data_IF_913848755724
#
_entry.id   IF_913848755724
#
_cell.length_a   1.000
_cell.length_b   1.000
_cell.length_c   1.000
_cell.angle_alpha   90.00
_cell.angle_beta   90.00
_cell.angle_gamma   90.00
#
_symmetry.space_group_name_H-M   'P 1'
#
loop_
_entity.id
_entity.type
_entity.pdbx_description
1 polymer ?
#
# COMPACT_ATOMS: atom_id res chain seq x y z
N UNK A 1 10.31 6.91 16.54
CA UNK A 1 10.62 6.59 14.87
C UNK A 1 11.13 5.04 14.83
N UNK A 2 10.20 4.63 14.21
CA UNK A 2 10.56 2.97 13.23
C UNK A 2 10.99 3.29 12.31
N UNK A 3 12.30 2.23 11.82
CA UNK A 3 12.62 2.20 10.54
C UNK A 3 11.69 1.74 9.73
N UNK A 4 10.77 0.93 9.90
CA UNK A 4 9.51 0.47 9.10
C UNK A 4 8.48 -0.26 9.22
N UNK A 5 7.43 0.73 9.36
CA UNK A 5 5.78 0.27 9.21
C UNK A 5 5.55 -1.00 8.34
N UNK A 6 4.58 -1.80 8.75
CA UNK A 6 4.29 -3.15 7.48
C UNK A 6 2.41 -2.74 8.04
N UNK A 7 2.13 -3.12 6.86
CA UNK A 7 0.46 -2.90 6.89
C UNK A 7 0.31 -4.42 5.95
N UNK A 8 -0.10 -5.41 6.51
CA UNK A 8 -0.91 -6.99 5.34
C UNK A 8 -2.64 -6.18 5.42
N UNK A 9 -2.86 -6.14 4.03
CA UNK A 9 -4.37 -6.56 3.52
C UNK A 9 -3.87 -7.27 2.59
N UNK A 10 -5.68 -8.72 2.65
CA UNK A 10 -5.72 -9.57 2.14
C UNK A 10 -6.83 -8.75 1.16
N UNK A 11 -6.91 -8.76 -0.24
CA UNK A 11 -8.32 -8.37 -0.82
C UNK A 11 -8.90 -9.57 -1.52
N UNK A 12 -10.10 -9.61 -0.74
CA UNK A 12 -11.51 -10.53 -0.71
C UNK A 12 -12.47 -10.17 -1.77
N UNK A 13 -12.94 -8.96 -2.09
CA UNK A 13 -14.23 -8.41 -2.98
C UNK A 13 -13.98 -6.83 -2.92
N UNK A 14 -13.31 -6.00 -2.12
CA UNK A 14 -13.59 -4.59 -2.42
C UNK A 14 -13.51 -3.80 -3.07
N UNK A 15 -13.56 -2.99 -3.54
CA UNK A 15 -12.92 -2.22 -4.49
C UNK A 15 -12.34 -0.87 -4.61
N UNK A 16 -12.95 -0.83 -3.12
CA UNK A 16 -12.25 0.66 -2.17
C UNK A 16 -11.21 -0.01 -1.19
N UNK A 17 -10.57 0.14 -1.49
CA UNK A 17 -9.17 -0.27 -0.29
C UNK A 17 -8.20 0.77 0.52
N UNK A 18 -8.06 0.63 1.47
CA UNK A 18 -7.51 1.74 2.45
C UNK A 18 -6.59 0.91 3.34
N UNK A 19 -5.34 1.55 3.52
CA UNK A 19 -4.22 1.12 4.57
C UNK A 19 -4.28 2.37 5.70
N UNK A 20 -4.24 2.03 6.35
CA UNK A 20 -3.81 3.14 7.71
C UNK A 20 -2.42 2.96 8.54
N UNK A 21 -1.56 4.04 8.01
CA UNK A 21 -0.74 4.43 8.34
C UNK A 21 -0.05 5.11 9.57
N UNK A 22 -1.44 6.26 10.51
CA UNK A 22 -1.34 7.46 11.11
C UNK A 22 -0.18 8.03 10.94
N UNK A 23 0.60 8.89 11.65
CA UNK A 23 0.91 10.14 11.39
C UNK A 23 2.56 9.26 11.16
N UNK A 24 2.95 9.93 9.64
CA UNK A 24 4.45 9.95 8.95
C UNK A 24 5.34 9.65 9.88
N UNK A 25 5.35 10.68 10.65
CA UNK A 25 6.70 11.12 11.32
C UNK A 25 7.23 10.07 12.16
N UNK A 26 5.62 9.28 12.78
CA UNK A 26 6.33 8.09 13.61
C UNK A 26 6.93 6.89 12.82
N UNK A 27 7.77 6.93 11.37
CA UNK A 27 8.34 5.64 10.85
C UNK A 27 8.93 6.39 9.60
N UNK A 28 10.06 5.65 8.64
CA UNK A 28 10.79 5.98 7.88
C UNK A 28 10.13 5.45 6.52
N UNK A 29 10.16 4.20 6.91
CA UNK A 29 9.06 3.94 5.50
C UNK A 29 7.47 3.02 5.84
N UNK A 30 7.35 2.63 4.97
CA UNK A 30 5.36 2.24 4.77
C UNK A 30 5.57 1.18 3.78
N UNK A 31 5.71 -0.39 4.36
CA UNK A 31 5.63 -1.51 3.62
C UNK A 31 4.07 -2.09 3.43
N UNK A 32 3.41 -1.88 2.76
CA UNK A 32 2.00 -2.54 2.56
C UNK A 32 2.12 -3.98 1.81
N UNK A 33 1.86 -4.75 2.75
CA UNK A 33 1.79 -6.12 1.85
C UNK A 33 -0.02 -6.52 1.46
N UNK A 34 0.24 -7.13 0.03
CA UNK A 34 -1.49 -6.74 -0.41
C UNK A 34 -1.94 -8.57 -0.81
N UNK A 35 -2.28 -9.07 -0.03
CA UNK A 35 -2.58 -11.05 -0.66
C UNK A 35 -3.86 -10.97 -1.44
N UNK A 36 -3.62 -11.57 -2.15
CA UNK A 36 -4.38 -11.92 -3.03
C UNK A 36 -4.37 -13.13 -3.77
N UNK A 37 -5.41 -14.18 -3.80
CA UNK A 37 -5.64 -15.68 -3.51
C UNK A 37 -3.87 -16.49 -3.08
N UNK A 38 -2.93 -16.67 -3.56
CA UNK A 38 -2.01 -17.45 -2.37
C UNK A 38 -0.58 -16.28 -3.02
N UNK A 39 -0.75 -15.06 -3.75
CA UNK A 39 0.43 -14.38 -3.61
C UNK A 39 0.44 -12.99 -3.14
N UNK A 40 1.67 -13.12 -2.64
CA UNK A 40 1.57 -11.50 -2.01
C UNK A 40 2.60 -10.74 -3.08
N UNK A 41 2.05 -9.54 -2.89
CA UNK A 41 2.43 -8.33 -3.12
C UNK A 41 3.24 -7.00 -2.60
N UNK A 42 4.40 -7.04 -2.34
CA UNK A 42 4.80 -6.43 -1.11
C UNK A 42 5.20 -5.11 -2.08
N UNK A 43 4.41 -3.61 -1.27
CA UNK A 43 4.89 -2.26 -1.84
C UNK A 43 5.90 -1.41 -1.14
N UNK A 44 6.28 -0.35 -1.26
CA UNK A 44 6.81 0.40 -0.35
C UNK A 44 6.92 2.11 -0.61
N UNK A 45 6.60 2.75 0.37
CA UNK A 45 6.95 4.34 0.22
C UNK A 45 7.38 4.74 1.12
N UNK A 46 8.11 5.99 1.10
CA UNK A 46 9.12 6.15 1.77
C UNK A 46 8.16 7.48 2.98
N UNK A 47 8.13 7.84 4.39
CA UNK A 47 6.93 8.33 5.38
C UNK A 47 7.45 10.10 4.59
N UNK A 48 8.21 10.43 3.80
CA UNK A 48 8.11 11.85 3.57
C UNK A 48 7.24 11.79 2.10
N UNK A 49 6.97 11.37 1.55
CA UNK A 49 6.08 11.22 0.43
C UNK A 49 5.09 11.13 0.89
N UNK A 50 4.37 10.70 1.92
CA UNK A 50 3.05 10.43 2.95
C UNK A 50 2.47 12.18 3.08
N UNK A 51 1.35 11.95 2.73
CA UNK A 51 0.42 13.41 3.27
C UNK A 51 0.60 13.41 5.25
N UNK A 52 0.82 14.30 5.55
CA UNK A 52 0.84 14.65 7.18
C UNK A 52 -0.52 14.97 7.26
N UNK A 53 -1.28 15.32 6.72
CA UNK A 53 -3.11 16.00 7.09
C UNK A 53 -3.66 14.33 6.94
N UNK A 54 -3.55 13.30 6.60
CA UNK A 54 -4.04 11.64 6.12
C UNK A 54 -3.43 10.91 7.33
N UNK A 55 -4.64 10.09 7.46
CA UNK A 55 -3.94 8.93 8.31
C UNK A 55 -3.59 7.23 7.76
N UNK A 56 -3.86 7.81 6.10
CA UNK A 56 -4.31 6.45 5.22
C UNK A 56 -3.87 6.87 3.66
N UNK A 57 -3.97 5.88 2.91
CA UNK A 57 -3.42 5.98 1.37
C UNK A 57 -4.71 5.08 0.81
N UNK A 58 -5.27 4.87 -0.09
CA UNK A 58 -6.52 4.40 -0.65
C UNK A 58 -5.57 3.85 -2.14
N UNK A 59 -6.09 2.45 -2.35
CA UNK A 59 -6.00 2.24 -3.46
C UNK A 59 -7.08 1.07 -4.05
N UNK A 60 -7.21 0.50 -5.20
CA UNK A 60 -8.03 0.19 -6.17
C UNK A 60 -7.99 -1.13 -6.67
N UNK A 61 -7.79 -1.77 -5.95
CA UNK A 61 -7.16 -3.32 -7.05
C UNK A 61 -8.59 -3.54 -8.21
N UNK A 62 -8.01 -3.70 -9.26
CA UNK A 62 -8.52 -4.50 -10.58
C UNK A 62 -7.75 -6.26 -11.20
N UNK A 63 -8.74 -6.96 -11.04
CA UNK A 63 -8.43 -8.20 -11.75
C UNK A 63 -8.44 -7.99 -13.05
N UNK A 64 -7.49 -8.54 -13.72
CA UNK A 64 -7.69 -8.46 -15.39
C UNK A 64 -6.77 -10.10 -15.73
N UNK A 65 -7.70 -10.86 -16.36
CA UNK A 65 -6.96 -11.88 -16.82
C UNK A 65 -6.68 -13.35 -15.75
N UNK A 66 -6.80 -13.04 -14.48
CA UNK A 66 -6.28 -13.43 -13.00
C UNK A 66 -5.52 -12.49 -12.43
N UNK A 67 -4.65 -11.96 -12.95
CA UNK A 67 -3.63 -10.82 -12.61
C UNK A 67 -4.09 -9.82 -11.71
N UNK A 68 -3.74 -9.72 -10.93
CA UNK A 68 -3.93 -8.28 -9.92
C UNK A 68 -3.28 -7.38 -9.89
N UNK A 69 -4.00 -6.34 -10.53
CA UNK A 69 -3.50 -4.78 -10.80
C UNK A 69 -3.79 -4.16 -10.02
N UNK A 70 -2.97 -3.02 -8.61
CA UNK A 70 -2.82 -2.40 -7.75
C UNK A 70 -2.84 -0.59 -8.32
N UNK A 71 -3.95 0.06 -8.70
CA UNK A 71 -3.96 1.42 -8.40
C UNK A 71 -4.07 2.12 -6.97
N UNK A 72 -3.11 3.23 -6.66
CA UNK A 72 -2.82 3.76 -5.60
C UNK A 72 -3.71 5.48 -6.18
N UNK A 73 -3.83 5.86 -4.68
CA UNK A 73 -4.30 7.29 -5.07
C UNK A 73 -3.36 8.33 -5.65
N UNK A 74 -3.84 9.56 -6.55
CA UNK A 74 -2.69 10.03 -7.35
C UNK A 74 -1.36 10.35 -6.20
N UNK A 75 -1.74 11.22 -5.19
CA UNK A 75 -0.22 11.17 -4.22
C UNK A 75 0.53 10.18 -4.38
N UNK A 76 0.00 8.96 -4.12
CA UNK A 76 0.65 8.26 -3.54
C UNK A 76 1.11 6.93 -4.74
N UNK A 77 0.61 7.07 -5.94
CA UNK A 77 1.33 6.24 -7.25
C UNK A 77 2.39 6.32 -7.49
N UNK A 78 2.64 7.60 -7.70
CA UNK A 78 3.99 8.53 -8.34
C UNK A 78 5.35 8.00 -7.17
N UNK A 79 5.14 7.76 -5.51
CA UNK A 79 6.36 7.19 -4.96
C UNK A 79 6.47 5.99 -4.51
N UNK A 80 4.95 4.90 -4.60
CA UNK A 80 4.83 3.78 -3.99
C UNK A 80 6.03 2.96 -5.30
N UNK A 81 6.39 1.96 -5.05
CA UNK A 81 6.92 0.97 -5.92
C UNK A 81 6.88 -0.38 -4.98
N UNK A 82 5.98 -1.36 -6.14
CA UNK A 82 6.39 -2.95 -6.20
C UNK A 82 7.69 -3.22 -5.76
N UNK A 83 7.85 -4.10 -4.92
CA UNK A 83 9.34 -4.56 -4.58
C UNK A 83 9.46 -6.02 -4.69
N UNK A 84 7.82 -6.63 -4.24
CA UNK A 84 8.35 -8.45 -4.37
C UNK A 84 6.76 -8.51 -4.60
N UNK A 85 6.48 -9.77 -5.37
CA UNK A 85 5.75 -10.50 -5.51
C UNK A 85 6.23 -12.02 -5.60
N UNK A 86 5.64 -12.63 -4.67
CA UNK A 86 6.06 -13.87 -3.91
C UNK A 86 4.93 -14.70 -4.07
#
# INVERSE_FOLDING_TARGET
>A
MLEKLVRNRRIAKSKNCRVKYGNPKDFKTLQVRITHEDTVYTYEIDSEKLSVEKDSIHFYPKVISGELFIRWDQETEENIKLISKD
#
